data_IF_888699918433
#
_entry.id   IF_888699918433
#
_cell.length_a   1.000
_cell.length_b   1.000
_cell.length_c   1.000
_cell.angle_alpha   90.00
_cell.angle_beta   90.00
_cell.angle_gamma   90.00
#
_symmetry.space_group_name_H-M   'P 1'
#
loop_
_entity.id
_entity.type
_entity.pdbx_description
1 polymer ?
#
# COMPACT_ATOMS: atom_id res chain seq x y z
N UNK A 1 20.91 9.22 14.45
CA UNK A 1 20.34 8.53 13.15
C UNK A 1 19.35 8.42 13.54
N UNK A 2 18.04 8.82 12.64
CA UNK A 2 16.45 8.90 12.90
C UNK A 2 16.57 7.04 11.85
N UNK A 3 15.45 6.70 11.95
CA UNK A 3 14.70 5.38 11.13
C UNK A 3 13.83 5.62 10.26
N UNK A 4 14.31 7.03 9.08
CA UNK A 4 13.66 7.70 7.94
C UNK A 4 12.70 6.45 7.86
N UNK A 5 12.81 5.09 7.57
CA UNK A 5 11.69 4.64 6.75
C UNK A 5 10.61 3.96 7.71
N UNK A 6 11.09 3.79 9.75
CA UNK A 6 10.06 4.10 10.38
C UNK A 6 9.65 5.32 10.40
N UNK A 7 10.18 6.64 10.33
CA UNK A 7 9.30 7.62 10.23
C UNK A 7 8.21 8.19 9.53
N UNK A 8 8.33 7.53 8.19
CA UNK A 8 7.48 7.55 6.68
C UNK A 8 6.61 6.04 7.04
N UNK A 9 6.49 4.73 7.95
CA UNK A 9 6.13 4.18 8.21
C UNK A 9 4.71 4.47 9.22
N UNK A 10 5.39 5.48 10.40
CA UNK A 10 4.62 6.18 11.41
C UNK A 10 3.33 7.14 11.08
N UNK A 11 3.97 8.02 10.00
CA UNK A 11 3.03 8.95 9.26
C UNK A 11 2.43 8.56 8.64
N UNK A 12 2.16 7.35 7.81
CA UNK A 12 1.24 7.11 6.74
C UNK A 12 0.30 5.95 7.62
N UNK A 13 0.75 5.36 8.43
CA UNK A 13 0.00 4.84 9.64
C UNK A 13 -0.91 5.11 10.11
N UNK A 14 -0.72 6.95 10.55
CA UNK A 14 -1.65 7.26 11.53
C UNK A 14 -2.47 8.16 10.16
N UNK A 15 -1.91 8.79 8.75
CA UNK A 15 -2.94 8.86 7.75
C UNK A 15 -3.70 7.90 7.17
N UNK A 16 -3.77 6.54 7.00
CA UNK A 16 -3.86 5.68 6.85
C UNK A 16 -4.36 4.52 7.45
N UNK A 17 -4.78 4.90 8.56
CA UNK A 17 -5.65 3.65 9.40
C UNK A 17 -6.05 2.61 9.23
N UNK A 18 -5.43 1.15 9.23
CA UNK A 18 -6.12 0.27 9.09
C UNK A 18 -5.80 -0.57 7.50
N UNK A 19 -4.70 0.29 6.93
CA UNK A 19 -4.10 -0.08 5.40
C UNK A 19 -2.60 -0.15 5.59
N UNK A 20 -2.12 -1.40 4.96
CA UNK A 20 -1.07 -1.93 4.86
C UNK A 20 -0.47 -0.91 4.28
N UNK A 21 1.06 -0.67 4.42
CA UNK A 21 2.00 0.33 3.99
C UNK A 21 2.96 -0.33 3.10
N UNK A 22 2.89 -0.41 1.61
CA UNK A 22 3.38 -0.89 1.03
C UNK A 22 5.33 -0.37 0.89
N UNK A 23 6.12 -1.31 0.81
CA UNK A 23 7.14 -0.98 0.40
C UNK A 23 8.28 -2.00 0.37
N UNK A 24 9.14 -1.91 -0.99
CA UNK A 24 9.07 -0.82 -1.78
C UNK A 24 7.99 -0.43 -2.56
N UNK A 25 7.69 0.86 -2.78
CA UNK A 25 6.72 1.17 -3.38
C UNK A 25 6.01 0.63 -4.95
N UNK A 26 7.32 0.67 -5.79
CA UNK A 26 7.38 0.06 -6.88
C UNK A 26 6.80 -1.71 -7.02
N UNK A 27 6.64 -2.17 -5.78
CA UNK A 27 5.99 -3.28 -5.52
C UNK A 27 4.42 -3.42 -6.31
N UNK A 28 4.42 -3.66 -7.15
CA UNK A 28 2.86 -3.71 -7.69
C UNK A 28 2.01 -5.02 -7.00
N UNK A 29 0.92 -4.70 -6.13
CA UNK A 29 0.48 -5.44 -5.56
C UNK A 29 -1.31 -4.78 -6.66
N UNK A 30 -1.67 -6.03 -6.31
CA UNK A 30 -3.37 -6.51 -6.96
C UNK A 30 -4.17 -7.08 -5.95
N UNK A 31 -5.58 -6.51 -6.46
CA UNK A 31 -6.63 -7.05 -5.64
C UNK A 31 -7.36 -8.91 -5.92
N UNK A 32 -7.27 -9.43 -5.35
CA UNK A 32 -7.22 -11.28 -5.33
C UNK A 32 -5.74 -11.64 -5.40
N UNK A 33 -4.25 -10.53 -5.35
CA UNK A 33 -2.93 -11.28 -4.59
C UNK A 33 -3.18 -12.09 -3.24
N UNK A 34 -2.42 -12.87 -3.27
CA UNK A 34 -2.21 -13.95 -2.00
C UNK A 34 -0.79 -13.84 -1.50
N UNK A 35 -0.87 -14.13 -0.26
CA UNK A 35 0.11 -13.37 0.56
C UNK A 35 0.26 -14.68 1.68
N UNK A 36 1.30 -15.32 1.92
CA UNK A 36 2.01 -15.99 3.20
C UNK A 36 2.43 -15.11 4.10
N UNK A 37 1.62 -15.02 5.40
CA UNK A 37 1.95 -14.69 6.96
C UNK A 37 2.85 -15.22 7.63
N UNK A 38 3.47 -16.55 6.97
CA UNK A 38 3.68 -17.67 7.74
C UNK A 38 5.50 -16.82 8.11
N UNK A 39 5.94 -17.14 9.43
CA UNK A 39 7.15 -16.73 10.13
C UNK A 39 7.58 -15.26 10.47
N UNK A 40 6.64 -14.54 10.75
CA UNK A 40 6.56 -13.53 11.33
C UNK A 40 7.07 -12.41 9.80
N UNK A 41 7.01 -13.21 8.51
CA UNK A 41 7.79 -12.39 7.46
C UNK A 41 6.42 -12.46 6.37
N UNK A 42 5.97 -11.27 5.52
CA UNK A 42 4.97 -11.29 4.12
C UNK A 42 5.24 -11.97 2.98
N UNK A 43 4.89 -12.60 2.08
CA UNK A 43 5.31 -13.21 0.78
C UNK A 43 4.43 -13.45 0.13
N UNK A 44 5.03 -13.14 -1.56
CA UNK A 44 3.55 -13.67 -2.37
C UNK A 44 4.01 -14.78 -2.59
N UNK A 45 2.13 -15.25 -2.41
CA UNK A 45 2.32 -16.66 -2.87
C UNK A 45 1.31 -17.35 -3.75
N UNK A 46 1.04 -16.19 -4.54
CA UNK A 46 0.45 -16.65 -5.91
C UNK A 46 -0.70 -15.47 -5.66
N UNK A 47 -2.04 -15.60 -6.53
CA UNK A 47 -3.79 -14.91 -6.86
C UNK A 47 -4.72 -16.24 -6.13
N UNK A 48 -5.92 -15.39 -6.23
CA UNK A 48 -7.18 -15.62 -5.54
C UNK A 48 -7.87 -17.12 -6.51
N UNK A 49 -7.47 -16.79 -7.58
CA UNK A 49 -7.88 -17.94 -8.78
C UNK A 49 -7.09 -19.18 -9.00
N UNK A 50 -5.72 -19.01 -8.36
CA UNK A 50 -4.71 -20.25 -8.20
C UNK A 50 -5.51 -21.20 -6.94
N UNK A 51 -6.28 -20.68 -5.75
CA UNK A 51 -6.73 -21.29 -5.31
C UNK A 51 -8.22 -21.47 -5.63
N UNK A 52 -9.04 -21.32 -6.85
CA UNK A 52 -10.26 -21.52 -6.88
C UNK A 52 -11.18 -20.66 -6.97
N UNK A 53 -10.79 -19.34 -5.97
CA UNK A 53 -11.87 -18.26 -5.76
C UNK A 53 -11.35 -17.15 -6.70
N UNK A 54 -12.80 -16.66 -6.83
CA UNK A 54 -13.31 -15.87 -7.82
C UNK A 54 -13.60 -14.48 -7.48
N UNK A 55 -13.61 -13.57 -7.56
CA UNK A 55 -13.66 -12.42 -7.37
C UNK A 55 -13.98 -10.99 -8.49
N UNK A 56 -15.11 -10.68 -8.92
CA UNK A 56 -15.13 -9.83 -9.56
C UNK A 56 -14.80 -8.36 -8.63
N UNK A 57 -13.69 -7.52 -9.26
CA UNK A 57 -13.36 -6.09 -9.45
C UNK A 57 -14.55 -5.64 -9.40
N UNK A 58 -14.32 -4.23 -8.06
CA UNK A 58 -15.54 -3.26 -8.06
C UNK A 58 -15.23 -2.21 -9.45
N UNK A 59 -15.77 -1.40 -9.43
CA UNK A 59 -15.53 -0.04 -10.39
C UNK A 59 -14.56 0.93 -9.90
N UNK A 60 -13.86 1.50 -10.19
CA UNK A 60 -12.88 2.39 -9.42
C UNK A 60 -13.58 3.34 -9.38
N UNK A 61 -13.32 4.11 -7.89
CA UNK A 61 -12.91 5.31 -7.56
C UNK A 61 -12.40 6.09 -8.33
N UNK A 62 -12.88 7.41 -8.82
CA UNK A 62 -12.58 8.40 -9.37
C UNK A 62 -11.14 8.79 -8.84
N UNK A 63 -10.18 9.48 -9.50
CA UNK A 63 -9.19 9.69 -8.78
C UNK A 63 -9.04 10.55 -8.12
N UNK A 64 -8.04 11.12 -7.18
CA UNK A 64 -7.81 11.68 -6.19
C UNK A 64 -6.16 12.08 -5.40
N UNK A 65 -5.73 13.02 -4.94
CA UNK A 65 -4.22 13.06 -4.61
C UNK A 65 -4.24 13.58 -3.26
N UNK A 66 -3.32 12.87 -2.69
CA UNK A 66 -2.61 13.21 -1.76
C UNK A 66 -1.37 13.53 -1.05
N UNK A 67 -1.27 14.42 -0.28
CA UNK A 67 -0.21 14.95 -0.30
C UNK A 67 0.25 14.97 1.85
N UNK A 68 0.64 14.84 2.07
CA UNK A 68 1.41 14.81 3.56
C UNK A 68 2.34 15.55 3.74
N UNK A 69 2.49 16.20 4.56
CA UNK A 69 4.01 17.56 5.36
C UNK A 69 3.90 17.08 6.83
N UNK A 70 4.06 16.14 7.60
CA UNK A 70 4.20 16.06 8.48
C UNK A 70 4.02 17.36 9.71
N UNK A 71 2.60 17.83 8.89
CA UNK A 71 1.69 18.77 9.78
C UNK A 71 2.74 19.92 9.67
N UNK A 72 3.46 20.23 8.33
CA UNK A 72 4.22 21.68 7.80
C UNK A 72 5.19 21.68 7.86
N UNK A 73 6.10 20.54 8.68
CA UNK A 73 7.38 20.49 8.84
C UNK A 73 7.95 20.12 7.88
N UNK A 74 7.85 20.27 6.57
CA UNK A 74 8.39 20.42 5.25
C UNK A 74 8.05 21.80 5.01
N UNK A 75 9.15 22.27 3.97
CA UNK A 75 9.59 23.48 3.72
C UNK A 75 9.69 23.11 1.90
N UNK A 76 8.76 23.61 1.04
CA UNK A 76 9.11 23.74 -0.43
C UNK A 76 9.48 24.95 -1.06
N UNK A 77 10.69 25.06 -1.65
CA UNK A 77 10.94 26.21 -2.31
C UNK A 77 10.77 26.04 -3.98
N UNK A 78 9.88 26.24 -5.04
CA UNK A 78 10.65 26.54 -6.29
C UNK A 78 11.26 27.09 -6.78
N UNK A 79 12.17 26.58 -7.98
CA UNK A 79 12.97 27.55 -8.84
C UNK A 79 12.84 27.59 -10.24
N UNK A 80 12.03 28.38 -11.05
CA UNK A 80 11.70 28.70 -12.45
C UNK A 80 13.15 29.03 -13.16
N UNK A 81 13.17 29.07 -14.35
CA UNK A 81 14.07 29.30 -15.20
C UNK A 81 14.63 30.39 -15.14
N UNK A 82 15.34 30.68 -15.32
CA UNK A 82 16.21 32.17 -15.23
C UNK A 82 16.56 33.26 -14.00
N UNK A 83 16.17 32.32 -12.60
CA UNK A 83 16.50 33.15 -11.15
C UNK A 83 16.96 31.59 -10.61
N UNK A 84 18.18 31.73 -10.16
CA UNK A 84 18.41 30.63 -8.59
C UNK A 84 18.01 31.16 -7.40
N UNK A 85 17.46 30.94 -6.97
CA UNK A 85 17.04 31.81 -5.51
C UNK A 85 17.94 31.07 -4.22
N UNK A 86 18.46 31.52 -3.47
CA UNK A 86 19.36 31.33 -2.34
C UNK A 86 19.17 29.81 -1.73
N UNK A 87 20.38 28.99 -1.57
CA UNK A 87 20.10 27.64 -1.14
C UNK A 87 20.22 26.57 -2.36
N UNK A 88 19.98 26.94 -3.42
CA UNK A 88 20.04 26.00 -4.59
C UNK A 88 21.48 26.48 -4.71
N UNK A 89 21.99 24.95 -5.09
CA UNK A 89 23.70 24.69 -5.18
C UNK A 89 23.77 23.57 -6.37
N UNK A 90 22.61 22.58 -6.74
CA UNK A 90 22.98 21.75 -7.49
C UNK A 90 22.32 22.11 -9.01
N UNK A 91 21.18 22.86 -8.58
CA UNK A 91 20.43 23.25 -9.73
C UNK A 91 20.53 24.63 -10.22
N UNK A 92 21.66 25.07 -9.98
CA UNK A 92 21.68 26.10 -10.72
C UNK A 92 22.00 26.32 -12.59
N UNK A 93 21.97 25.45 -12.56
CA UNK A 93 22.15 25.27 -14.38
C UNK A 93 20.16 24.59 -15.02
N UNK A 94 19.66 24.13 -14.19
CA UNK A 94 18.46 23.50 -14.26
C UNK A 94 17.28 24.31 -14.61
N UNK A 95 16.58 24.10 -15.93
CA UNK A 95 15.43 25.06 -16.28
C UNK A 95 14.18 24.81 -15.03
N UNK A 96 14.03 23.98 -14.35
CA UNK A 96 13.11 23.68 -12.82
C UNK A 96 13.28 22.93 -12.09
N UNK A 97 13.25 23.50 -10.70
CA UNK A 97 13.28 22.56 -9.65
C UNK A 97 12.48 23.36 -8.54
N UNK A 98 12.65 22.27 -7.12
CA UNK A 98 12.72 22.37 -5.98
C UNK A 98 13.67 22.03 -4.78
N UNK A 99 13.25 23.31 -3.66
CA UNK A 99 14.34 22.51 -2.63
C UNK A 99 13.15 22.12 -1.46
N UNK A 100 13.12 21.03 -0.94
CA UNK A 100 12.41 20.83 0.29
C UNK A 100 13.24 20.61 1.53
N UNK A 101 12.95 21.56 2.26
CA UNK A 101 13.75 21.77 3.98
C UNK A 101 12.85 21.29 4.62
N UNK A 102 13.49 20.35 5.95
CA UNK A 102 12.91 19.50 6.94
C UNK A 102 12.94 20.17 8.32
N UNK A 103 12.27 20.83 9.16
CA UNK A 103 12.28 21.61 10.27
C UNK A 103 12.94 20.02 11.49
N UNK A 104 12.49 19.09 11.19
CA UNK A 104 12.65 18.18 12.19
C UNK A 104 13.40 16.46 11.77
N UNK A 105 14.23 15.90 12.65
CA UNK A 105 14.68 14.64 12.27
C UNK A 105 13.59 13.56 11.98
N UNK A 106 12.46 13.94 12.29
CA UNK A 106 11.30 12.85 11.69
C UNK A 106 10.50 13.18 10.74
N UNK A 107 10.74 14.24 9.80
CA UNK A 107 9.77 15.14 9.20
C UNK A 107 9.88 14.25 7.61
N UNK A 108 8.45 14.40 7.33
CA UNK A 108 8.53 13.53 5.84
C UNK A 108 7.34 13.76 5.07
N UNK A 109 8.01 14.37 3.78
CA UNK A 109 6.49 14.66 2.52
C UNK A 109 6.72 13.46 1.92
N UNK A 110 4.81 12.96 1.80
CA UNK A 110 4.47 11.90 0.99
C UNK A 110 3.87 12.74 -0.04
N UNK A 111 4.21 12.69 -1.30
CA UNK A 111 2.94 13.20 -2.62
C UNK A 111 2.58 11.79 -3.37
N UNK A 112 1.91 11.82 -3.51
CA UNK A 112 0.76 10.60 -4.58
C UNK A 112 -0.44 11.41 -5.13
N UNK A 113 -0.04 11.42 -6.61
CA UNK A 113 -1.34 11.91 -7.44
C UNK A 113 -1.60 10.78 -8.44
N UNK A 114 -3.11 11.05 -8.41
CA UNK A 114 -4.18 10.24 -9.55
C UNK A 114 -4.14 8.75 -8.84
N UNK A 115 -4.36 9.06 -7.44
CA UNK A 115 -4.77 7.73 -6.46
C UNK A 115 -5.83 7.17 -7.08
N UNK A 116 -6.22 6.00 -6.80
CA UNK A 116 -7.63 5.50 -7.48
C UNK A 116 -7.62 4.00 -6.44
N UNK A 117 -8.70 3.59 -6.02
CA UNK A 117 -8.86 2.56 -5.16
C UNK A 117 -9.95 1.60 -5.94
N UNK A 118 -8.80 0.30 -6.23
CA UNK A 118 -9.29 -0.90 -6.67
C UNK A 118 -9.91 -1.88 -5.48
N UNK A 119 -11.12 -2.74 -5.36
CA UNK A 119 -11.39 -3.37 -4.40
C UNK A 119 -12.53 -4.62 -4.73
N UNK A 120 -12.62 -5.41 -4.31
CA UNK A 120 -13.83 -6.62 -4.50
C UNK A 120 -14.99 -6.27 -4.78
N UNK A 121 -16.06 -6.22 -5.73
CA UNK A 121 -17.69 -5.96 -5.85
C UNK A 121 -18.36 -6.78 -4.74
N UNK A 122 -18.02 -7.97 -4.42
CA UNK A 122 -18.64 -8.52 -3.52
C UNK A 122 -18.17 -9.45 -2.36
N UNK A 123 -17.77 -8.82 -1.35
CA UNK A 123 -17.03 -9.32 -0.85
C UNK A 123 -17.20 -10.82 -0.14
N UNK A 124 -18.93 -10.72 0.06
CA UNK A 124 -19.38 -12.38 0.63
C UNK A 124 -19.59 -13.27 -0.31
N UNK A 125 -19.12 -13.07 -1.84
CA UNK A 125 -18.87 -14.33 -2.76
C UNK A 125 -17.58 -14.76 -2.46
N UNK A 126 -16.91 -13.99 -2.46
CA UNK A 126 -15.48 -14.29 -1.75
C UNK A 126 -15.16 -15.07 -0.68
N UNK A 127 -15.68 -14.63 0.39
CA UNK A 127 -15.80 -14.91 1.56
C UNK A 127 -16.37 -16.64 2.00
N UNK A 128 -17.29 -17.13 1.53
CA UNK A 128 -18.13 -18.11 0.89
C UNK A 128 -16.82 -19.17 0.10
N UNK A 129 -16.40 -18.86 -1.13
CA UNK A 129 -15.60 -19.12 -1.65
C UNK A 129 -14.49 -19.48 -0.81
N UNK A 130 -13.60 -18.79 -0.55
CA UNK A 130 -12.55 -19.39 0.94
C UNK A 130 -12.98 -20.19 1.86
N UNK A 131 -14.34 -19.89 2.40
CA UNK A 131 -14.44 -21.31 3.41
C UNK A 131 -14.63 -22.56 2.90
N UNK A 132 -15.00 -22.80 1.08
CA UNK A 132 -14.92 -23.91 0.93
C UNK A 132 -13.84 -24.61 0.72
N UNK A 133 -12.91 -23.55 -0.03
CA UNK A 133 -11.03 -23.86 -0.53
C UNK A 133 -10.98 -24.26 1.02
N UNK A 134 -11.16 -23.62 2.14
CA UNK A 134 -10.65 -24.02 3.67
C UNK A 134 -10.79 -25.30 3.47
N UNK A 135 -12.47 -25.90 3.88
CA UNK A 135 -12.33 -26.90 4.26
C UNK A 135 -12.33 -28.02 2.84
N UNK A 136 -12.36 -27.91 2.32
CA UNK A 136 -11.02 -28.87 1.06
C UNK A 136 -9.57 -28.71 1.42
N UNK A 137 -9.48 -28.22 2.01
CA UNK A 137 -7.74 -28.08 2.37
C UNK A 137 -7.16 -27.39 1.14
N UNK A 138 -7.28 -26.66 0.32
CA UNK A 138 -6.92 -25.98 -0.68
C UNK A 138 -6.58 -24.64 0.10
N UNK A 139 -6.67 -24.11 1.11
CA UNK A 139 -6.74 -22.59 1.61
C UNK A 139 -5.52 -23.11 3.36
N UNK A 140 -4.58 -22.55 3.14
CA UNK A 140 -4.12 -22.28 4.54
C UNK A 140 -4.30 -21.31 5.37
N UNK A 141 -4.51 -21.64 6.99
CA UNK A 141 -4.86 -20.68 7.82
C UNK A 141 -3.77 -19.71 7.84
N UNK A 142 -2.62 -19.25 7.32
CA UNK A 142 -1.39 -18.69 7.33
C UNK A 142 -1.88 -18.00 5.90
N UNK A 143 -2.81 -18.21 4.96
CA UNK A 143 -2.38 -17.40 3.84
C UNK A 143 -2.94 -16.07 3.91
N UNK A 144 -3.29 -14.75 3.37
CA UNK A 144 -3.77 -13.69 3.41
C UNK A 144 -4.06 -13.70 2.24
N UNK A 145 -5.56 -12.84 1.50
CA UNK A 145 -5.92 -11.97 0.55
C UNK A 145 -5.84 -11.05 0.39
N UNK A 146 -5.53 -10.74 -0.69
CA UNK A 146 -5.58 -8.34 -0.44
C UNK A 146 -6.97 -8.16 -1.08
N UNK A 147 -7.86 -7.13 -0.36
CA UNK A 147 -9.03 -6.88 -0.80
C UNK A 147 -9.08 -5.59 -1.32
N UNK A 148 -8.46 -4.76 -0.72
CA UNK A 148 -8.59 -3.33 -1.42
C UNK A 148 -7.37 -3.13 -1.77
N UNK A 149 -6.82 -2.21 -2.57
CA UNK A 149 -5.42 -1.82 -3.14
C UNK A 149 -5.70 -0.52 -3.64
N UNK A 150 -4.68 0.60 -3.10
CA UNK A 150 -4.39 2.18 -3.50
C UNK A 150 -3.29 1.92 -4.76
N UNK A 151 -3.72 2.48 -5.78
CA UNK A 151 -2.44 2.58 -6.68
C UNK A 151 -2.36 4.00 -6.84
N UNK A 152 -1.39 4.77 -7.11
CA UNK A 152 -1.15 6.10 -7.36
C UNK A 152 -0.04 6.12 -9.11
N UNK A 153 -0.66 6.99 -9.87
CA UNK A 153 0.58 7.10 -11.27
C UNK A 153 1.22 7.99 -10.77
N UNK A 154 1.71 8.48 -9.58
CA UNK A 154 2.91 8.53 -9.18
C UNK A 154 2.63 9.34 -8.12
N UNK A 155 4.35 9.25 -7.26
CA UNK A 155 4.63 9.39 -6.08
C UNK A 155 6.25 9.70 -5.85
N UNK A 156 5.98 10.12 -4.64
CA UNK A 156 7.55 10.93 -4.56
C UNK A 156 7.66 11.08 -2.42
N UNK A 157 8.41 10.24 -2.23
CA UNK A 157 8.69 9.84 -0.92
C UNK A 157 10.01 10.58 -0.18
N UNK A 158 9.99 11.93 0.73
CA UNK A 158 11.04 11.72 1.26
C UNK A 158 10.73 12.17 2.69
N UNK A 159 11.80 11.56 3.32
CA UNK A 159 12.23 11.62 4.80
C UNK A 159 13.26 12.05 5.54
N UNK A 160 13.25 12.79 6.15
CA UNK A 160 14.23 13.76 6.74
C UNK A 160 15.18 12.22 8.34
N UNK A 161 16.67 12.14 8.01
CA UNK A 161 16.87 11.21 9.09
C UNK A 161 17.53 12.05 9.93
N UNK A 162 17.97 13.40 9.87
CA UNK A 162 18.48 14.72 10.86
C UNK A 162 17.31 16.18 10.86
N UNK A 163 17.65 17.02 11.38
CA UNK A 163 17.62 18.33 11.73
C UNK A 163 18.24 18.84 10.44
N UNK A 164 17.43 19.81 10.08
CA UNK A 164 18.09 21.12 8.81
C UNK A 164 18.51 20.09 7.54
N UNK A 165 17.68 18.61 7.59
CA UNK A 165 17.37 18.05 6.06
C UNK A 165 17.17 18.73 4.72
N UNK A 166 17.56 18.33 3.43
CA UNK A 166 17.38 19.11 2.11
C UNK A 166 17.36 18.20 1.10
N UNK A 167 16.48 18.58 0.39
CA UNK A 167 16.69 17.95 -1.47
C UNK A 167 15.86 18.90 -1.78
N UNK A 168 17.26 18.76 -2.89
CA UNK A 168 16.92 19.91 -4.22
C UNK A 168 16.55 18.72 -5.00
N UNK A 169 15.39 19.08 -5.89
CA UNK A 169 14.72 18.34 -6.87
C UNK A 169 15.08 18.69 -8.24
N UNK A 170 15.15 18.43 -9.47
CA UNK A 170 15.09 18.16 -10.71
C UNK A 170 13.56 17.88 -10.62
N UNK A 171 13.03 19.08 -11.50
CA UNK A 171 11.61 18.80 -12.09
C UNK A 171 11.97 18.88 -13.55
N UNK A 172 11.16 17.75 -14.19
CA UNK A 172 11.35 17.83 -15.68
C UNK A 172 10.54 18.65 -16.20
N UNK A 173 11.09 19.35 -17.63
CA UNK A 173 10.32 20.89 -17.82
C UNK A 173 9.32 20.06 -19.19
N UNK A 174 8.97 19.35 -18.93
CA UNK A 174 7.82 18.74 -19.63
C UNK A 174 6.37 18.84 -19.02
N UNK A 175 6.45 19.35 -17.60
CA UNK A 175 5.70 19.89 -16.96
C UNK A 175 4.96 21.47 -17.48
N UNK A 176 3.65 21.76 -17.85
CA UNK A 176 3.85 22.57 -18.98
C UNK A 176 3.98 23.90 -18.29
N UNK A 177 3.58 24.89 -19.55
CA UNK A 177 4.33 26.41 -19.29
C UNK A 177 3.60 27.03 -17.98
N UNK A 178 3.31 27.12 -17.39
CA UNK A 178 2.46 27.42 -15.51
C UNK A 178 3.29 27.16 -14.61
N UNK A 179 3.10 28.02 -13.73
CA UNK A 179 3.91 27.91 -12.35
C UNK A 179 4.21 26.58 -11.36
N UNK A 180 4.74 26.02 -11.39
CA UNK A 180 5.11 24.58 -10.42
C UNK A 180 4.54 24.54 -9.41
N UNK A 181 3.97 23.49 -9.22
CA UNK A 181 3.01 23.53 -7.90
C UNK A 181 3.44 21.73 -7.32
N UNK A 182 2.91 21.87 -6.30
CA UNK A 182 3.20 20.28 -5.39
C UNK A 182 3.22 19.41 -5.92
N UNK A 183 1.73 19.56 -6.72
CA UNK A 183 1.51 18.31 -7.36
C UNK A 183 2.64 17.43 -8.61
N UNK A 184 3.35 18.81 -9.25
CA UNK A 184 4.52 18.23 -10.11
C UNK A 184 5.15 17.36 -9.77
N UNK A 185 5.95 17.87 -8.40
CA UNK A 185 6.88 17.11 -7.76
C UNK A 185 6.77 15.50 -7.10
N UNK A 186 4.96 15.08 -7.60
CA UNK A 186 4.95 13.18 -7.84
C UNK A 186 5.44 12.89 -8.83
N UNK A 187 6.51 12.08 -8.77
CA UNK A 187 6.77 10.82 -9.80
C UNK A 187 7.51 11.63 -10.70
N UNK A 188 7.88 12.94 -10.98
CA UNK A 188 8.34 13.37 -12.34
C UNK A 188 9.48 14.22 -11.80
N UNK A 189 10.60 13.83 -10.22
CA UNK A 189 11.44 14.43 -10.03
C UNK A 189 12.45 13.39 -9.99
N UNK A 190 13.38 14.29 -10.02
CA UNK A 190 15.20 13.62 -9.94
C UNK A 190 15.39 14.03 -8.37
N UNK A 191 16.06 13.31 -8.21
CA UNK A 191 17.17 13.82 -6.47
C UNK A 191 18.03 14.57 -7.34
N UNK A 192 19.03 15.97 -7.49
CA UNK A 192 19.72 16.28 -7.58
C UNK A 192 20.97 16.34 -6.71
N UNK A 193 20.16 16.59 -5.41
CA UNK A 193 21.59 16.85 -4.24
C UNK A 193 20.07 17.07 -2.99
N UNK A 194 21.04 15.49 -2.35
CA UNK A 194 20.57 15.83 -0.76
C UNK A 194 21.51 16.09 0.38
N UNK A 195 20.69 16.52 1.44
CA UNK A 195 21.29 16.22 2.87
C UNK A 195 20.35 15.75 3.69
N UNK A 196 21.26 14.86 4.48
CA UNK A 196 20.43 14.15 5.92
C UNK A 196 18.97 13.96 5.62
N UNK A 197 19.05 13.39 4.62
CA UNK A 197 17.48 12.54 3.89
C UNK A 197 17.94 11.49 3.95
N UNK A 198 16.58 10.44 4.69
CA UNK A 198 17.38 9.21 5.09
C UNK A 198 16.64 8.16 4.13
N UNK A 199 15.59 8.66 3.73
CA UNK A 199 14.74 8.23 2.55
C UNK A 199 14.28 9.30 1.15
N UNK A 200 15.05 8.40 0.31
CA UNK A 200 14.39 9.30 -1.26
C UNK A 200 13.84 8.20 -1.99
N UNK A 201 12.31 8.24 -2.08
CA UNK A 201 11.73 7.72 -3.10
C UNK A 201 10.97 8.17 -4.13
N UNK A 202 10.99 8.03 -5.29
CA UNK A 202 10.18 9.15 -6.54
C UNK A 202 10.31 7.68 -7.52
N UNK A 203 8.94 7.59 -8.37
CA UNK A 203 8.25 6.89 -9.68
C UNK A 203 7.02 6.80 -9.74
N UNK A 204 6.71 6.50 -11.03
CA UNK A 204 5.14 6.15 -11.59
C UNK A 204 4.64 4.68 -11.41
N UNK A 205 3.21 4.52 -11.42
CA UNK A 205 2.48 3.48 -11.34
C UNK A 205 2.82 2.64 -9.85
N UNK A 206 2.51 3.65 -8.70
CA UNK A 206 3.00 2.93 -7.61
C UNK A 206 1.69 2.44 -6.83
N UNK A 207 1.96 1.38 -5.90
CA UNK A 207 0.71 0.89 -5.02
C UNK A 207 1.25 1.26 -3.41
N UNK A 208 0.61 2.34 -2.77
CA UNK A 208 1.08 2.77 -1.60
C UNK A 208 0.67 1.66 -0.59
N UNK A 209 -0.51 1.95 -0.98
CA UNK A 209 -1.92 1.25 -0.08
C UNK A 209 -2.35 -0.43 0.06
N UNK A 210 -2.57 -0.96 0.54
CA UNK A 210 -3.49 -1.89 0.36
C UNK A 210 -4.21 -2.64 1.60
N UNK A 211 -5.19 -3.33 1.56
CA UNK A 211 -5.74 -4.22 2.93
C UNK A 211 -5.59 -5.48 2.38
N UNK A 212 -5.80 -6.46 3.36
CA UNK A 212 -5.43 -7.93 3.43
C UNK A 212 -6.76 -8.50 4.58
N UNK A 213 -6.82 -9.70 4.28
CA UNK A 213 -7.79 -10.38 5.21
C UNK A 213 -7.26 -11.45 5.22
N UNK A 214 -7.51 -12.58 6.08
CA UNK A 214 -8.04 -13.85 6.21
C UNK A 214 -8.77 -14.36 6.83
N UNK A 215 -8.52 -15.61 6.99
CA UNK A 215 -9.66 -16.19 7.96
C UNK A 215 -9.58 -16.28 9.36
N UNK A 216 -10.86 -15.73 10.40
CA UNK A 216 -10.36 -15.37 11.50
C UNK A 216 -10.20 -16.22 12.39
N UNK A 217 -8.98 -16.36 13.13
CA UNK A 217 -8.67 -17.44 13.86
C UNK A 217 -9.56 -17.90 14.94
N UNK A 218 -10.34 -17.08 15.77
CA UNK A 218 -11.46 -17.59 16.79
C UNK A 218 -12.56 -18.63 15.71
N UNK A 219 -12.90 -17.98 14.58
CA UNK A 219 -14.06 -18.70 13.55
C UNK A 219 -13.03 -20.33 12.89
N UNK A 220 -12.37 -20.06 13.01
CA UNK A 220 -11.40 -21.24 12.72
C UNK A 220 -11.31 -21.84 13.39
N UNK A 221 -11.08 -22.03 15.11
CA UNK A 221 -11.24 -22.70 16.05
C UNK A 221 -12.24 -22.91 16.50
N UNK A 222 -13.24 -22.56 16.19
CA UNK A 222 -14.61 -23.27 16.76
C UNK A 222 -14.69 -24.04 15.30
N UNK A 223 -14.88 -23.75 14.24
CA UNK A 223 -14.42 -25.21 13.37
C UNK A 223 -14.46 -26.29 13.41
N UNK A 224 -12.79 -26.58 13.98
CA UNK A 224 -12.26 -27.14 14.55
C UNK A 224 -12.75 -27.72 15.74
N UNK A 225 -13.23 -27.36 17.01
CA UNK A 225 -14.16 -27.47 17.93
C UNK A 225 -15.59 -28.62 17.80
N UNK A 226 -16.22 -27.60 16.90
CA UNK A 226 -17.59 -28.23 16.16
C UNK A 226 -17.46 -29.43 15.07
N UNK A 227 -16.50 -29.15 14.20
CA UNK A 227 -16.61 -30.27 12.91
C UNK A 227 -15.10 -31.36 13.50
N UNK A 228 -14.83 -31.25 14.53
CA UNK A 228 -13.21 -32.14 14.67
C UNK A 228 -12.32 -32.09 13.62
N UNK A 229 -11.14 -32.86 13.97
CA UNK A 229 -9.63 -32.09 13.10
C UNK A 229 -9.92 -33.21 11.99
N UNK A 230 -9.61 -31.86 10.83
CA UNK A 230 -9.19 -31.96 9.26
C UNK A 230 -9.26 -33.67 9.01
N UNK A 231 -9.83 -34.65 8.92
CA UNK A 231 -9.70 -36.24 8.37
C UNK A 231 -8.68 -36.29 6.74
N UNK A 232 -7.73 -36.27 6.78
CA UNK A 232 -6.96 -36.03 5.35
C UNK A 232 -7.56 -37.66 4.92
N UNK A 233 -7.63 -37.55 3.49
CA UNK A 233 -8.49 -38.73 2.90
C UNK A 233 -7.45 -39.98 2.69
N UNK A 234 -7.63 -40.73 3.80
CA UNK A 234 -7.68 -42.12 3.53
C UNK A 234 -9.20 -42.93 2.97
N UNK A 235 -8.96 -42.58 1.39
CA UNK A 235 -10.16 -43.28 0.37
C UNK A 235 -11.62 -42.80 0.46
N UNK A 236 -11.91 -41.81 1.82
CA UNK A 236 -13.57 -41.55 1.30
C UNK A 236 -13.74 -40.28 0.60
N UNK A 237 -14.65 -40.39 0.36
CA UNK A 237 -15.32 -39.22 -1.05
C UNK A 237 -14.74 -37.81 -0.45
N UNK A 238 -14.54 -36.95 -0.48
CA UNK A 238 -14.57 -35.61 -0.40
C UNK A 238 -15.83 -35.14 0.93
N UNK A 239 -15.77 -35.07 2.15
CA UNK A 239 -16.74 -34.12 2.54
C UNK A 239 -17.25 -33.31 2.28
N UNK A 240 -18.56 -33.03 2.10
CA UNK A 240 -19.33 -32.08 1.47
C UNK A 240 -19.01 -30.75 2.37
N UNK A 241 -18.69 -29.57 2.08
CA UNK A 241 -19.04 -28.36 2.81
C UNK A 241 -20.19 -28.40 3.61
N UNK A 242 -19.85 -27.70 4.86
CA UNK A 242 -20.97 -27.79 5.52
C UNK A 242 -22.18 -26.86 5.09
N UNK A 243 -23.50 -26.43 4.81
CA UNK A 243 -24.43 -25.22 4.39
C UNK A 243 -23.94 -24.46 5.22
N UNK A 244 -23.93 -24.33 6.67
CA UNK A 244 -24.18 -23.32 7.63
C UNK A 244 -22.69 -22.44 7.72
N UNK A 245 -21.70 -23.28 7.65
CA UNK A 245 -20.19 -22.42 7.04
C UNK A 245 -20.36 -21.50 5.99
N UNK A 246 -20.59 -22.03 4.85
CA UNK A 246 -20.97 -21.13 3.60
C UNK A 246 -21.73 -19.90 4.04
N UNK A 247 -23.01 -20.13 4.40
CA UNK A 247 -24.10 -19.43 4.40
C UNK A 247 -23.67 -18.65 5.82
N UNK A 248 -23.34 -18.84 6.96
CA UNK A 248 -22.39 -17.88 7.74
C UNK A 248 -21.52 -16.70 7.07
N UNK A 249 -20.99 -17.13 6.00
CA UNK A 249 -19.71 -16.31 5.28
C UNK A 249 -20.22 -15.39 4.83
N UNK A 250 -21.45 -15.66 3.85
CA UNK A 250 -22.05 -15.23 3.02
C UNK A 250 -23.19 -13.75 3.45
N UNK A 251 -23.75 -14.52 4.86
CA UNK A 251 -24.74 -13.23 5.21
C UNK A 251 -23.98 -12.54 6.41
N UNK A 252 -22.68 -12.84 6.94
CA UNK A 252 -21.85 -11.98 7.78
C UNK A 252 -20.16 -12.19 7.11
N UNK A 253 -19.91 -11.75 6.37
CA UNK A 253 -18.33 -11.74 6.05
C UNK A 253 -17.46 -11.34 7.15
N UNK A 254 -17.69 -10.65 7.58
CA UNK A 254 -17.17 -10.25 9.19
C UNK A 254 -16.97 -10.99 10.26
N UNK A 255 -17.55 -12.04 10.02
CA UNK A 255 -17.88 -13.36 11.48
C UNK A 255 -16.46 -13.97 10.91
N UNK A 256 -16.65 -14.63 9.66
CA UNK A 256 -15.91 -15.37 9.26
C UNK A 256 -14.20 -14.63 8.63
N UNK A 257 -14.25 -13.99 8.37
CA UNK A 257 -12.86 -12.91 8.09
C UNK A 257 -12.75 -11.78 8.79
N UNK A 258 -11.20 -11.75 9.22
CA UNK A 258 -10.81 -10.83 9.46
C UNK A 258 -9.45 -9.92 9.13
N UNK A 259 -9.50 -8.47 9.22
CA UNK A 259 -8.74 -7.62 8.49
C UNK A 259 -7.67 -8.11 9.60
N UNK A 260 -5.76 -7.76 8.63
CA UNK A 260 -4.46 -8.27 9.10
C UNK A 260 -3.78 -6.92 9.52
#
# INVERSE_FOLDING_TARGET
>A
MGDSLGSYRSAMRDAWHGWWINWPLSQRVRVGDVLDTSGGTIRPAGDLTKYGVAGAAAAAAPPADFLYDANGSAQVTFKLSGTTPPGFSALAQADAGALVSFKGDTSVLALFTGLTQDRFADTRAVAGNLVKQFWNGVWAPELAGVTDVVTAAAGTVLAASDTDASAELRVDATVGAGPLKLADLAGNVAVARSSRVGLEWSGTEVTPFYRVFRLRRTWLHRVATDYGPRQPGRGAAPEAVPPLLVDEARDDPDAVLEPL
#
